data_IF_316850177474
#
_entry.id   IF_316850177474
#
_cell.length_a   1.000
_cell.length_b   1.000
_cell.length_c   1.000
_cell.angle_alpha   90.00
_cell.angle_beta   90.00
_cell.angle_gamma   90.00
#
_symmetry.space_group_name_H-M   'P 1'
#
loop_
_entity.id
_entity.type
_entity.pdbx_description
1 polymer ?
#
# COMPACT_ATOMS: atom_id res chain seq x y z
N UNK A 1 -56.64 28.50 12.16
CA UNK A 1 -57.75 28.63 10.96
C UNK A 1 -56.39 29.53 9.94
N UNK A 2 -55.79 29.35 8.69
CA UNK A 2 -56.67 28.51 7.74
C UNK A 2 -56.55 30.28 6.74
N UNK A 3 -56.39 30.20 5.38
CA UNK A 3 -55.45 29.46 4.56
C UNK A 3 -55.86 30.20 3.25
N UNK A 4 -54.82 29.52 2.20
CA UNK A 4 -55.28 29.72 0.78
C UNK A 4 -55.27 31.18 0.08
N UNK A 5 -54.76 31.33 -1.17
CA UNK A 5 -54.23 30.76 -1.90
C UNK A 5 -54.97 30.99 -3.56
N UNK A 6 -54.67 31.24 -4.49
CA UNK A 6 -55.03 31.12 -5.79
C UNK A 6 -54.47 32.26 -6.81
N UNK A 7 -54.44 31.14 -8.32
CA UNK A 7 -53.83 31.70 -9.49
C UNK A 7 -54.32 31.87 -10.56
N UNK A 8 -54.06 32.94 -11.66
CA UNK A 8 -54.58 33.25 -12.93
C UNK A 8 -53.67 32.67 -14.02
N UNK A 9 -53.83 31.90 -15.10
CA UNK A 9 -54.82 32.57 -15.93
C UNK A 9 -54.43 32.01 -17.50
N UNK A 10 -55.29 32.08 -18.71
CA UNK A 10 -55.34 32.25 -19.80
C UNK A 10 -54.39 31.07 -21.49
N UNK A 11 -54.98 30.90 -22.19
CA UNK A 11 -55.80 31.24 -23.06
C UNK A 11 -55.98 31.01 -24.59
N UNK A 12 -57.25 30.49 -24.80
CA UNK A 12 -57.42 30.74 -26.08
C UNK A 12 -56.97 30.69 -27.41
N UNK A 13 -57.68 30.12 -28.71
CA UNK A 13 -57.52 30.20 -30.14
C UNK A 13 -58.03 29.24 -30.80
N UNK A 14 -58.72 29.98 -31.93
CA UNK A 14 -59.74 29.63 -32.95
C UNK A 14 -59.17 29.33 -34.22
N UNK A 15 -60.08 28.67 -34.73
CA UNK A 15 -60.68 28.83 -35.94
C UNK A 15 -59.85 27.75 -37.18
N UNK A 16 -60.35 26.61 -38.26
CA UNK A 16 -61.81 27.11 -38.79
C UNK A 16 -61.50 26.54 -40.52
N UNK A 17 -62.36 26.07 -41.22
CA UNK A 17 -62.33 25.48 -42.56
C UNK A 17 -62.60 24.23 -43.02
N UNK A 18 -63.55 24.08 -43.89
CA UNK A 18 -64.40 22.90 -44.23
C UNK A 18 -63.88 22.95 -45.92
N UNK A 19 -64.11 22.02 -46.72
CA UNK A 19 -64.23 20.30 -46.46
C UNK A 19 -64.27 20.00 -47.92
N UNK A 20 -63.72 18.89 -48.39
CA UNK A 20 -63.67 17.76 -50.11
C UNK A 20 -63.52 16.76 -49.94
N UNK A 21 -64.24 15.94 -50.33
CA UNK A 21 -64.20 14.31 -50.13
C UNK A 21 -63.79 13.36 -50.87
N UNK A 22 -63.36 12.15 -50.38
CA UNK A 22 -63.03 11.15 -51.05
C UNK A 22 -62.87 10.10 -50.31
N UNK A 23 -63.22 9.06 -50.46
CA UNK A 23 -63.53 7.52 -49.44
C UNK A 23 -62.46 6.55 -49.44
N UNK A 24 -62.43 6.39 -48.13
CA UNK A 24 -62.82 4.41 -47.48
C UNK A 24 -61.33 3.83 -47.64
N UNK A 25 -60.62 3.85 -46.52
CA UNK A 25 -60.06 2.90 -45.70
C UNK A 25 -60.75 2.56 -44.55
N UNK A 26 -61.14 1.54 -44.42
CA UNK A 26 -61.91 0.87 -43.11
C UNK A 26 -60.15 0.30 -42.24
N UNK A 27 -59.85 0.78 -41.12
CA UNK A 27 -59.01 0.85 -39.95
C UNK A 27 -59.63 0.44 -38.81
N UNK A 28 -59.29 -0.84 -38.89
CA UNK A 28 -60.02 -1.48 -37.32
C UNK A 28 -59.12 -0.36 -36.35
N UNK A 29 -60.16 -0.53 -34.64
CA UNK A 29 -59.67 0.60 -34.08
C UNK A 29 -58.64 -0.38 -33.46
N UNK A 30 -57.77 0.83 -32.88
CA UNK A 30 -56.17 0.22 -32.21
C UNK A 30 -56.25 0.26 -31.28
N UNK A 31 -55.62 -0.60 -30.51
CA UNK A 31 -55.74 -1.21 -28.81
C UNK A 31 -54.79 -0.37 -28.05
N UNK A 32 -55.33 0.53 -27.34
CA UNK A 32 -54.68 1.44 -26.68
C UNK A 32 -53.61 0.49 -25.73
N UNK A 33 -52.32 0.95 -25.68
CA UNK A 33 -51.20 0.43 -25.33
C UNK A 33 -51.46 0.98 -23.83
N UNK A 34 -50.88 -1.02 -22.87
CA UNK A 34 -51.04 -0.77 -21.60
C UNK A 34 -49.82 -1.10 -21.41
N UNK A 35 -50.16 0.79 -20.75
CA UNK A 35 -49.21 1.16 -20.13
C UNK A 35 -48.28 0.04 -19.13
N UNK A 36 -47.13 -1.02 -18.94
CA UNK A 36 -46.74 -1.66 -18.24
C UNK A 36 -45.74 -0.96 -16.94
N UNK A 37 -46.45 -1.27 -15.68
CA UNK A 37 -45.60 -0.16 -14.61
C UNK A 37 -44.34 -0.64 -13.94
N UNK A 38 -43.19 -0.20 -15.12
CA UNK A 38 -42.29 -0.26 -14.35
C UNK A 38 -41.82 -0.51 -12.63
N UNK A 39 -41.80 -1.05 -11.93
CA UNK A 39 -41.84 -1.36 -10.62
C UNK A 39 -40.48 -0.33 -10.28
N UNK A 40 -40.64 0.23 -8.95
CA UNK A 40 -39.52 1.19 -8.57
C UNK A 40 -38.27 0.24 -8.05
N UNK A 41 -37.05 0.59 -8.90
CA UNK A 41 -35.54 0.12 -8.03
C UNK A 41 -35.53 -0.45 -6.93
N UNK A 42 -35.17 -1.94 -6.48
CA UNK A 42 -35.46 -1.69 -5.35
C UNK A 42 -34.53 -1.23 -4.38
N UNK A 43 -34.70 -1.11 -3.21
CA UNK A 43 -33.97 -0.71 -2.43
C UNK A 43 -32.40 -0.90 -2.38
N UNK A 44 -30.97 -0.53 -2.09
CA UNK A 44 -29.94 -1.01 -2.40
C UNK A 44 -30.10 -1.83 -0.83
N UNK A 45 -29.20 -2.80 -1.60
CA UNK A 45 -29.24 -3.84 -0.13
C UNK A 45 -28.17 -3.36 0.89
N UNK A 46 -28.24 -3.29 2.21
CA UNK A 46 -27.76 -3.22 2.91
C UNK A 46 -26.60 -3.67 2.76
N UNK A 47 -25.21 -2.71 3.30
CA UNK A 47 -23.84 -3.13 3.36
C UNK A 47 -23.69 -4.14 4.69
N UNK A 48 -23.40 -5.31 4.17
CA UNK A 48 -22.84 -5.89 5.20
C UNK A 48 -22.44 -5.47 6.18
N UNK A 49 -22.81 -5.43 7.49
CA UNK A 49 -21.87 -5.09 8.56
C UNK A 49 -20.67 -5.67 8.67
N UNK A 50 -19.95 -4.31 9.22
CA UNK A 50 -18.16 -5.31 9.18
C UNK A 50 -17.99 -5.96 10.19
N UNK A 51 -17.06 -6.63 10.56
CA UNK A 51 -16.97 -7.75 11.73
C UNK A 51 -15.90 -6.74 12.48
N UNK A 52 -15.62 -6.71 14.02
CA UNK A 52 -15.07 -6.28 14.69
C UNK A 52 -13.94 -6.02 13.81
N UNK A 53 -12.98 -7.57 13.55
CA UNK A 53 -11.53 -7.74 13.00
C UNK A 53 -11.32 -6.29 12.00
N UNK A 54 -12.25 -6.40 11.27
CA UNK A 54 -12.21 -5.71 9.85
C UNK A 54 -12.65 -3.91 10.28
N UNK A 55 -13.36 -3.94 10.94
CA UNK A 55 -13.62 -2.54 11.96
C UNK A 55 -11.59 -2.07 12.10
N UNK A 56 -11.16 -2.94 13.01
CA UNK A 56 -10.08 -3.10 13.72
C UNK A 56 -8.80 -2.76 12.30
N UNK A 57 -9.21 -3.67 11.48
CA UNK A 57 -7.77 -3.58 10.41
C UNK A 57 -8.13 -2.45 9.53
N UNK A 58 -8.97 -1.83 9.61
CA UNK A 58 -9.43 -0.86 8.58
C UNK A 58 -9.11 0.99 9.11
N UNK A 59 -8.91 0.91 10.94
CA UNK A 59 -8.16 1.81 11.42
C UNK A 59 -6.94 1.93 11.17
N UNK A 60 -6.19 0.87 11.16
CA UNK A 60 -4.70 0.80 10.82
C UNK A 60 -4.42 1.19 9.37
N UNK A 61 -5.04 0.74 8.06
CA UNK A 61 -4.87 0.60 6.60
C UNK A 61 -4.61 2.00 6.38
N UNK A 62 -3.47 2.57 6.20
CA UNK A 62 -2.37 3.98 5.40
C UNK A 62 -2.55 4.98 6.84
N UNK A 63 -2.79 4.26 7.91
CA UNK A 63 -1.87 4.86 9.12
C UNK A 63 -1.60 3.50 10.41
N UNK A 64 -0.48 3.15 9.94
CA UNK A 64 -0.02 2.13 11.40
C UNK A 64 -0.03 2.85 12.65
N UNK A 65 0.15 3.96 12.72
CA UNK A 65 0.01 4.99 14.13
C UNK A 65 -1.22 4.87 14.70
N UNK A 66 -2.09 4.82 13.91
CA UNK A 66 -3.44 4.26 15.07
C UNK A 66 -3.25 3.52 15.94
N UNK A 67 -2.45 2.38 15.79
CA UNK A 67 -2.13 0.82 16.48
C UNK A 67 -2.33 1.63 18.11
N UNK A 68 -1.02 2.78 18.01
CA UNK A 68 -0.90 3.50 19.48
C UNK A 68 -1.90 4.14 20.37
N UNK A 69 -3.18 4.59 19.23
CA UNK A 69 -4.47 4.98 20.16
C UNK A 69 -5.59 3.77 20.20
N UNK A 70 -5.12 3.21 20.15
CA UNK A 70 -6.00 1.89 20.33
C UNK A 70 -6.04 1.34 21.80
N UNK A 71 -7.23 0.62 22.67
CA UNK A 71 -6.90 -0.11 23.92
C UNK A 71 -6.16 -1.28 23.34
N UNK A 72 -5.71 -1.57 24.42
CA UNK A 72 -4.43 -2.97 24.56
C UNK A 72 -5.16 -4.01 23.72
N UNK A 73 -6.32 -4.29 24.21
CA UNK A 73 -7.07 -5.47 24.04
C UNK A 73 -7.34 -5.07 22.18
N UNK A 74 -7.06 -3.73 21.61
CA UNK A 74 -7.83 -3.53 20.37
C UNK A 74 -6.83 -3.81 19.28
N UNK A 75 -5.50 -3.19 20.03
CA UNK A 75 -4.24 -3.57 20.04
C UNK A 75 -4.01 -4.84 19.46
N UNK A 76 -4.35 -6.04 20.51
CA UNK A 76 -3.89 -7.44 20.41
C UNK A 76 -4.54 -8.31 19.42
N UNK A 77 -5.89 -8.03 19.13
CA UNK A 77 -6.77 -8.13 18.31
C UNK A 77 -6.53 -7.83 17.00
N UNK A 78 -5.93 -6.72 16.66
CA UNK A 78 -5.98 -6.07 15.55
C UNK A 78 -4.42 -7.03 15.43
N UNK A 79 -3.27 -6.73 15.75
CA UNK A 79 -2.21 -7.47 15.60
C UNK A 79 -2.26 -9.13 15.43
N UNK A 80 -3.28 -9.98 16.07
CA UNK A 80 -3.64 -11.03 15.38
C UNK A 80 -4.32 -11.40 14.07
N UNK A 81 -5.29 -10.54 14.05
CA UNK A 81 -6.14 -10.54 12.69
C UNK A 81 -4.59 -10.32 11.21
N UNK A 82 -4.03 -9.29 11.84
CA UNK A 82 -2.79 -9.13 10.85
C UNK A 82 -2.50 -10.59 10.20
N UNK A 83 -2.35 -11.15 11.56
CA UNK A 83 -1.10 -12.66 11.98
C UNK A 83 -1.84 -13.46 11.06
N UNK A 84 -2.80 -13.35 10.93
CA UNK A 84 -4.05 -14.42 10.44
C UNK A 84 -4.42 -14.11 8.87
N UNK A 85 -3.80 -13.11 8.47
CA UNK A 85 -4.62 -12.76 7.26
C UNK A 85 -3.95 -13.59 5.95
N UNK A 86 -4.42 -14.26 4.77
CA UNK A 86 -3.74 -15.02 3.46
C UNK A 86 -2.58 -14.01 3.18
N UNK A 87 -1.26 -15.08 2.49
CA UNK A 87 -0.36 -14.51 2.10
C UNK A 87 -0.49 -14.48 0.35
N UNK A 88 -0.38 -14.58 -0.65
CA UNK A 88 -0.16 -14.52 -1.50
C UNK A 88 1.29 -15.97 -1.47
N UNK A 89 0.72 -17.23 -2.24
CA UNK A 89 1.72 -18.44 -2.60
C UNK A 89 2.65 -18.64 -3.92
N UNK A 90 2.13 -17.35 -4.58
CA UNK A 90 2.87 -17.51 -6.28
C UNK A 90 4.35 -16.87 -5.99
N UNK A 91 4.74 -16.54 -4.75
CA UNK A 91 6.41 -16.04 -4.45
C UNK A 91 6.55 -14.18 -4.77
N UNK A 92 5.11 -13.61 -4.93
CA UNK A 92 4.89 -12.62 -5.00
C UNK A 92 5.36 -11.78 -3.59
N UNK A 93 5.20 -12.64 -2.66
CA UNK A 93 5.32 -11.88 -0.97
C UNK A 93 6.35 -12.82 -0.23
N UNK A 94 6.58 -12.52 0.88
CA UNK A 94 7.34 -13.24 1.52
C UNK A 94 6.32 -13.58 2.42
N UNK A 95 6.41 -14.88 3.17
CA UNK A 95 5.15 -15.94 4.28
C UNK A 95 5.70 -15.04 5.76
N UNK A 96 5.90 -13.79 6.05
CA UNK A 96 6.30 -13.08 7.09
C UNK A 96 5.10 -12.56 7.80
N UNK A 97 5.36 -11.93 9.46
CA UNK A 97 4.05 -11.07 9.74
C UNK A 97 4.62 -9.96 9.13
N UNK A 98 5.76 -9.82 9.33
CA UNK A 98 6.44 -8.03 8.54
C UNK A 98 5.73 -7.84 7.33
N UNK A 99 5.78 -9.30 5.93
CA UNK A 99 4.75 -8.72 4.56
C UNK A 99 3.40 -8.44 5.17
N UNK A 100 2.51 -9.56 6.57
CA UNK A 100 1.11 -8.84 6.14
C UNK A 100 0.74 -7.81 7.06
N UNK A 101 1.56 -7.22 8.17
CA UNK A 101 2.15 -5.76 9.06
C UNK A 101 1.66 -4.62 7.71
N UNK A 102 3.04 -4.87 6.59
CA UNK A 102 3.08 -4.25 5.50
C UNK A 102 1.87 -3.83 4.73
N UNK A 103 1.18 -5.14 4.45
CA UNK A 103 0.16 -5.24 3.44
C UNK A 103 -1.44 -4.62 3.89
N UNK A 104 -0.93 -5.14 5.68
CA UNK A 104 -2.69 -4.84 5.81
C UNK A 104 -2.35 -3.25 6.31
N UNK A 105 -1.21 -2.83 6.95
CA UNK A 105 -0.77 -1.36 6.70
C UNK A 105 -1.36 -0.21 5.76
N UNK A 106 -0.75 -0.93 4.24
CA UNK A 106 -0.48 -0.84 3.41
C UNK A 106 0.43 0.55 3.00
N UNK A 107 1.59 -0.12 3.64
CA UNK A 107 2.59 0.13 3.68
C UNK A 107 3.48 -0.02 2.09
N UNK A 108 3.31 -1.42 2.07
CA UNK A 108 3.60 -2.05 0.90
C UNK A 108 2.46 -1.80 -0.43
N UNK A 109 1.63 -1.17 -0.37
CA UNK A 109 1.08 -0.73 -1.42
C UNK A 109 1.05 1.01 -1.88
N UNK A 110 1.92 1.44 -0.85
CA UNK A 110 2.17 2.82 -1.27
C UNK A 110 3.24 2.71 -2.33
N UNK A 111 3.31 3.60 -3.48
CA UNK A 111 4.21 3.85 -4.46
C UNK A 111 5.48 4.89 -4.34
N UNK A 112 6.26 4.56 -5.05
CA UNK A 112 7.73 5.29 -4.83
C UNK A 112 7.49 6.38 -5.88
N UNK A 113 8.51 7.51 -6.61
CA UNK A 113 8.77 8.13 -7.47
C UNK A 113 9.90 6.74 -8.14
N UNK A 114 8.97 7.02 -9.26
CA UNK A 114 10.49 6.05 -10.41
C UNK A 114 10.89 6.82 -11.42
N UNK A 115 12.67 7.08 -11.55
CA UNK A 115 12.78 8.04 -12.52
C UNK A 115 13.66 7.21 -12.88
N UNK A 116 14.17 7.45 -14.61
CA UNK A 116 15.15 7.52 -15.48
C UNK A 116 16.67 7.74 -14.79
N UNK A 117 17.81 7.20 -15.04
CA UNK A 117 19.19 7.75 -14.66
C UNK A 117 19.51 9.07 -14.43
N UNK A 118 19.03 9.81 -15.54
CA UNK A 118 19.09 11.39 -15.43
C UNK A 118 18.67 12.12 -14.98
N UNK A 119 17.00 11.76 -14.67
CA UNK A 119 16.14 12.58 -13.75
C UNK A 119 16.62 11.98 -12.47
N UNK A 120 16.64 10.92 -12.43
CA UNK A 120 17.51 10.65 -10.25
C UNK A 120 18.82 11.31 -10.22
N UNK A 121 19.57 11.09 -11.29
CA UNK A 121 20.61 11.82 -10.68
C UNK A 121 20.82 13.61 -10.26
N UNK A 122 19.54 13.94 -10.77
CA UNK A 122 19.22 15.31 -11.20
C UNK A 122 18.19 15.74 -9.64
N UNK A 123 17.52 14.71 -9.36
CA UNK A 123 16.33 14.50 -8.28
C UNK A 123 17.47 14.58 -6.93
N UNK A 124 18.22 13.56 -6.91
CA UNK A 124 19.28 13.15 -5.72
C UNK A 124 20.22 14.32 -5.17
N UNK A 125 20.77 14.81 -6.67
CA UNK A 125 21.71 15.83 -5.98
C UNK A 125 20.82 17.56 -5.29
N UNK A 126 19.26 17.74 -5.85
CA UNK A 126 18.51 18.44 -5.42
C UNK A 126 18.38 18.50 -3.80
N UNK A 127 18.53 17.14 -3.81
CA UNK A 127 17.76 16.69 -2.67
C UNK A 127 18.42 16.68 -1.73
N UNK A 128 19.81 16.87 -2.10
CA UNK A 128 21.26 16.59 -1.14
C UNK A 128 21.41 15.30 -0.20
N UNK A 129 20.98 14.02 -1.16
CA UNK A 129 20.24 13.11 -0.86
C UNK A 129 21.77 11.86 -1.14
N UNK A 130 21.83 11.19 -0.22
CA UNK A 130 22.77 10.15 -0.43
C UNK A 130 22.11 8.88 -1.46
N UNK A 131 22.92 8.48 -2.48
CA UNK A 131 22.62 7.18 -3.28
C UNK A 131 22.80 6.10 -1.90
N UNK A 132 21.77 5.34 -2.51
CA UNK A 132 21.95 3.99 -1.52
C UNK A 132 21.19 2.73 -2.83
N UNK A 133 21.57 1.75 -2.09
CA UNK A 133 21.78 0.43 -3.25
C UNK A 133 20.99 -0.67 -1.94
N UNK A 134 19.67 -1.27 -3.39
CA UNK A 134 18.79 -2.49 -2.94
C UNK A 134 19.41 -3.24 -3.53
N UNK A 135 19.89 -4.79 -3.23
CA UNK A 135 19.80 -6.02 -3.78
C UNK A 135 18.86 -7.15 -3.55
N UNK A 136 18.62 -7.62 -3.97
CA UNK A 136 17.85 -9.24 -4.19
C UNK A 136 18.43 -10.24 -4.38
N UNK A 137 18.01 -11.43 -3.50
CA UNK A 137 18.65 -12.69 -3.84
C UNK A 137 17.63 -13.27 -4.07
N UNK A 138 17.58 -14.03 -5.53
CA UNK A 138 16.14 -15.10 -6.26
C UNK A 138 16.17 -16.19 -5.03
N UNK A 139 14.92 -16.49 -4.61
CA UNK A 139 14.73 -17.47 -3.66
C UNK A 139 14.93 -19.18 -4.96
N UNK A 140 14.76 -19.06 -6.28
CA UNK A 140 14.44 -20.24 -6.88
C UNK A 140 15.73 -20.32 -7.73
N UNK A 141 16.83 -19.14 -7.55
CA UNK A 141 18.18 -19.39 -8.28
C UNK A 141 18.00 -18.77 -9.58
N UNK A 142 17.12 -17.96 -9.86
CA UNK A 142 16.39 -17.64 -11.44
C UNK A 142 17.12 -16.03 -11.37
N UNK A 143 18.02 -15.54 -11.73
CA UNK A 143 18.02 -14.06 -11.95
C UNK A 143 16.66 -13.57 -12.08
N UNK A 144 15.63 -14.25 -13.17
CA UNK A 144 14.07 -13.53 -13.34
C UNK A 144 13.88 -13.00 -12.52
N UNK A 145 13.70 -13.67 -11.00
CA UNK A 145 13.03 -13.44 -9.96
C UNK A 145 13.35 -12.42 -8.80
N UNK A 146 15.08 -12.16 -9.00
CA UNK A 146 15.46 -11.01 -8.43
C UNK A 146 15.34 -9.92 -8.68
N UNK A 147 15.22 -9.70 -10.44
CA UNK A 147 14.64 -8.27 -11.39
C UNK A 147 12.48 -8.61 -10.65
N UNK A 148 12.30 -9.86 -11.08
CA UNK A 148 11.00 -9.56 -10.78
C UNK A 148 10.29 -9.01 -9.30
N UNK A 149 11.11 -8.62 -8.79
CA UNK A 149 11.06 -8.18 -7.09
C UNK A 149 11.38 -7.07 -6.33
N UNK A 150 12.24 -6.60 -7.47
CA UNK A 150 12.94 -5.38 -7.40
C UNK A 150 11.75 -4.44 -8.25
N UNK A 151 11.26 -4.87 -9.71
CA UNK A 151 10.21 -4.74 -10.84
C UNK A 151 9.27 -4.57 -9.55
N UNK A 152 8.98 -5.62 -8.71
CA UNK A 152 7.78 -5.09 -7.87
C UNK A 152 7.66 -4.17 -6.82
N UNK A 153 9.06 -3.76 -6.58
CA UNK A 153 9.29 -2.26 -5.56
C UNK A 153 9.43 -1.25 -6.49
N UNK A 154 9.66 -1.23 -7.36
CA UNK A 154 9.38 -0.18 -8.37
C UNK A 154 7.93 0.22 -9.17
N UNK A 155 6.88 -0.76 -9.42
CA UNK A 155 5.84 -0.86 -10.07
C UNK A 155 4.85 -1.62 -9.75
N UNK A 156 5.57 -2.72 -8.94
CA UNK A 156 4.10 -3.84 -8.16
C UNK A 156 3.64 -2.83 -7.37
N UNK A 157 1.91 -3.54 -7.42
CA UNK A 157 0.29 -3.44 -7.04
C UNK A 157 1.30 -3.55 -5.30
N UNK A 158 1.79 -4.27 -4.99
CA UNK A 158 2.64 -4.62 -3.63
C UNK A 158 3.91 -4.70 -3.64
N UNK A 159 4.85 -4.21 -2.69
CA UNK A 159 6.01 -4.42 -2.47
C UNK A 159 6.62 -6.34 -1.88
N UNK A 160 7.63 -6.68 -2.14
CA UNK A 160 8.36 -7.87 -1.82
C UNK A 160 9.08 -7.52 -0.45
N UNK A 161 8.63 -7.91 1.21
CA UNK A 161 9.48 -7.23 1.92
C UNK A 161 10.33 -8.22 1.86
N UNK A 162 11.59 -7.66 1.90
CA UNK A 162 12.79 -8.32 2.55
C UNK A 162 12.63 -8.43 3.95
N UNK A 163 13.70 -9.82 4.93
CA UNK A 163 13.71 -9.73 5.93
C UNK A 163 15.46 -10.31 6.32
N UNK A 164 15.71 -9.97 7.45
CA UNK A 164 17.11 -10.52 7.93
C UNK A 164 17.48 -9.76 9.10
N UNK A 165 18.51 -9.84 9.57
CA UNK A 165 19.56 -9.43 10.61
C UNK A 165 19.41 -7.87 10.41
N UNK A 166 19.56 -7.50 9.71
CA UNK A 166 19.24 -5.72 9.65
C UNK A 166 18.28 -4.94 9.63
N UNK A 167 17.13 -5.65 9.83
CA UNK A 167 15.63 -5.29 9.92
C UNK A 167 14.63 -5.88 8.60
N UNK A 168 13.20 -5.85 8.56
CA UNK A 168 12.19 -6.09 7.65
C UNK A 168 11.52 -5.27 7.06
N UNK A 169 11.56 -4.88 5.63
CA UNK A 169 11.49 -3.96 4.94
C UNK A 169 12.48 -3.97 3.10
N UNK A 170 12.78 -3.01 3.25
CA UNK A 170 13.69 -2.46 1.88
C UNK A 170 14.74 -2.60 2.47
N UNK A 171 16.27 -3.22 2.79
CA UNK A 171 17.33 -3.19 2.86
C UNK A 171 17.66 -2.06 2.33
N UNK A 172 18.83 -1.13 2.57
CA UNK A 172 19.45 -0.13 1.57
C UNK A 172 21.01 -0.19 2.43
N UNK A 173 21.61 -0.08 1.67
CA UNK A 173 23.42 -0.06 1.55
C UNK A 173 24.04 1.31 1.23
N UNK A 174 24.69 1.74 1.49
CA UNK A 174 25.67 3.00 0.97
C UNK A 174 26.57 2.22 -0.24
N UNK A 175 26.94 1.58 -0.20
CA UNK A 175 28.04 0.67 -1.17
C UNK A 175 26.96 -0.53 -1.70
N UNK A 176 27.22 0.14 -3.20
CA UNK A 176 26.49 -0.50 -4.36
C UNK A 176 27.44 -2.21 -4.09
N UNK A 177 28.94 -2.30 -4.27
CA UNK A 177 29.65 -3.64 -4.65
C UNK A 177 29.40 -4.62 -3.21
N UNK A 178 29.60 -3.96 -2.15
CA UNK A 178 29.26 -4.33 -0.92
C UNK A 178 28.10 -5.00 -0.47
N UNK A 179 27.22 -4.62 -0.82
CA UNK A 179 26.03 -4.85 -1.26
C UNK A 179 25.19 -5.83 -1.86
N UNK A 180 25.88 -6.19 -3.32
CA UNK A 180 25.73 -7.10 -4.29
C UNK A 180 26.24 -8.16 -3.65
N UNK A 181 27.79 -8.19 -3.25
CA UNK A 181 28.63 -9.39 -2.70
C UNK A 181 28.14 -10.21 -2.12
N UNK A 182 27.26 -9.44 -0.86
CA UNK A 182 26.85 -9.75 0.46
C UNK A 182 25.10 -10.86 0.56
N UNK A 183 24.67 -10.10 -0.28
CA UNK A 183 22.87 -9.85 -0.25
C UNK A 183 22.26 -10.38 -1.67
N UNK A 184 22.97 -9.90 -2.73
CA UNK A 184 22.33 -10.50 -3.92
C UNK A 184 22.32 -12.03 -3.94
N UNK A 185 23.52 -12.70 -3.94
CA UNK A 185 23.72 -14.40 -4.10
C UNK A 185 23.83 -14.29 -5.92
N UNK A 186 24.32 -15.56 -6.25
CA UNK A 186 25.07 -15.57 -7.46
C UNK A 186 24.18 -14.91 -8.43
N UNK A 187 22.79 -15.04 -8.84
CA UNK A 187 21.48 -14.70 -9.69
C UNK A 187 21.09 -13.38 -9.10
N UNK A 188 21.34 -12.87 -8.35
CA UNK A 188 20.80 -11.60 -7.59
C UNK A 188 20.89 -10.04 -8.89
N UNK A 189 19.83 -9.29 -8.18
CA UNK A 189 20.23 -7.87 -9.06
C UNK A 189 20.16 -6.56 -7.75
N UNK A 190 20.55 -5.65 -8.54
CA UNK A 190 20.43 -4.22 -7.57
C UNK A 190 19.77 -3.40 -8.10
N UNK A 191 19.03 -2.36 -7.39
CA UNK A 191 18.51 -1.26 -7.53
C UNK A 191 18.91 0.08 -6.99
N UNK A 192 19.19 1.27 -7.86
CA UNK A 192 19.55 2.50 -6.72
C UNK A 192 18.45 3.08 -6.57
N UNK A 193 18.63 4.04 -5.27
CA UNK A 193 17.74 4.91 -4.73
C UNK A 193 18.24 5.88 -3.74
N UNK A 194 17.39 6.90 -3.08
CA UNK A 194 17.37 7.41 -2.05
C UNK A 194 16.15 7.72 -1.30
N UNK A 195 16.36 8.02 -0.01
CA UNK A 195 15.34 8.35 0.78
C UNK A 195 14.60 9.92 0.41
N UNK A 196 13.96 10.34 -0.04
CA UNK A 196 13.01 11.03 -0.28
C UNK A 196 12.55 12.61 0.72
N UNK A 197 11.53 13.34 -0.04
CA UNK A 197 10.89 13.96 1.32
C UNK A 197 10.16 13.56 2.15
N UNK A 198 9.33 12.19 1.78
CA UNK A 198 8.18 11.71 2.43
C UNK A 198 8.78 10.49 3.51
N UNK A 199 10.49 10.49 3.69
CA UNK A 199 10.78 9.82 4.34
C UNK A 199 10.55 10.48 5.82
N UNK A 200 10.33 9.75 6.53
CA UNK A 200 10.33 9.55 8.38
C UNK A 200 10.82 8.71 8.91
N UNK A 201 12.55 9.58 9.00
CA UNK A 201 13.13 8.46 9.27
C UNK A 201 14.00 8.37 10.76
N UNK A 202 13.46 7.78 11.48
CA UNK A 202 14.04 6.86 12.80
C UNK A 202 15.76 6.75 12.66
N UNK A 203 16.17 7.28 13.81
CA UNK A 203 17.29 6.66 14.44
C UNK A 203 17.49 5.37 15.31
N UNK A 204 18.53 5.05 16.29
CA UNK A 204 18.25 4.54 17.15
C UNK A 204 17.69 4.20 18.57
N UNK A 205 18.28 5.64 18.74
CA UNK A 205 17.24 6.53 20.00
C UNK A 205 15.70 6.33 19.80
N UNK A 206 15.25 6.81 18.45
CA UNK A 206 13.67 6.44 17.79
C UNK A 206 13.43 4.96 18.68
N UNK A 207 13.83 4.23 17.63
CA UNK A 207 13.61 3.03 17.90
C UNK A 207 13.57 2.55 19.15
N UNK A 208 14.56 2.89 20.36
CA UNK A 208 14.73 2.29 21.96
C UNK A 208 13.18 3.08 22.35
N UNK A 209 12.97 4.18 21.72
CA UNK A 209 11.42 4.79 22.62
C UNK A 209 10.10 4.25 21.97
N UNK A 210 10.47 4.21 20.80
CA UNK A 210 9.23 3.31 20.21
C UNK A 210 8.31 2.36 20.88
N UNK A 211 9.93 1.58 21.09
CA UNK A 211 9.80 -0.04 21.96
C UNK A 211 9.41 0.17 23.04
N UNK A 212 9.81 1.11 23.93
CA UNK A 212 9.20 1.54 25.44
C UNK A 212 8.15 2.59 25.27
N UNK A 213 7.57 3.27 24.47
CA UNK A 213 6.35 3.43 24.84
C UNK A 213 5.39 2.66 23.90
N UNK A 214 5.51 1.14 23.24
CA UNK A 214 4.83 0.23 22.40
C UNK A 214 4.49 -0.80 23.88
N UNK A 215 5.64 -0.83 24.38
CA UNK A 215 5.33 -1.91 25.65
C UNK A 215 4.84 -1.37 26.96
N UNK A 216 4.64 -0.06 27.00
CA UNK A 216 3.72 0.37 28.21
C UNK A 216 2.46 1.12 28.01
N UNK A 217 2.50 1.08 26.14
CA UNK A 217 0.65 1.16 26.58
C UNK A 217 0.22 -0.06 25.94
N UNK A 218 0.62 -0.64 25.47
CA UNK A 218 0.02 -1.94 25.22
C UNK A 218 1.01 -3.22 25.53
N UNK A 219 1.05 -3.71 27.06
CA UNK A 219 1.71 -4.55 27.59
C UNK A 219 1.40 -5.94 26.92
N UNK A 220 0.25 -5.95 27.01
CA UNK A 220 -0.35 -7.63 26.55
C UNK A 220 0.04 -7.80 24.80
N UNK A 221 -0.21 -7.11 24.00
CA UNK A 221 -0.01 -6.77 22.91
C UNK A 221 1.70 -6.62 22.33
N UNK A 222 2.61 -6.35 23.17
CA UNK A 222 4.21 -6.39 23.41
C UNK A 222 4.50 -7.78 23.87
N UNK A 223 3.87 -8.46 25.01
CA UNK A 223 3.99 -9.56 25.21
C UNK A 223 3.79 -10.92 23.94
N UNK A 224 2.53 -10.57 23.59
CA UNK A 224 2.54 -11.71 22.34
C UNK A 224 3.01 -11.43 21.17
N UNK A 225 3.68 -10.46 20.33
CA UNK A 225 4.58 -10.16 19.96
C UNK A 225 5.71 -10.77 20.07
N UNK A 226 6.53 -10.38 21.07
CA UNK A 226 7.90 -10.79 21.49
C UNK A 226 7.64 -12.66 21.32
N UNK A 227 6.55 -12.98 22.48
CA UNK A 227 6.48 -14.67 22.33
C UNK A 227 6.44 -15.35 21.55
N UNK A 228 5.57 -14.88 20.14
CA UNK A 228 5.14 -15.08 18.52
C UNK A 228 5.96 -15.24 18.15
N UNK A 229 6.91 -14.22 17.64
CA UNK A 229 7.38 -13.73 16.66
C UNK A 229 9.12 -13.72 17.46
N UNK A 230 9.57 -13.58 18.37
CA UNK A 230 11.08 -13.69 18.53
C UNK A 230 11.93 -14.25 18.62
N UNK A 231 11.33 -15.81 18.30
CA UNK A 231 11.90 -17.69 18.61
C UNK A 231 12.38 -18.04 17.58
N UNK A 232 11.84 -17.07 16.10
CA UNK A 232 12.39 -17.01 14.96
C UNK A 232 13.29 -16.59 14.42
N UNK A 233 14.45 -17.12 13.62
CA UNK A 233 15.89 -16.93 13.26
C UNK A 233 15.93 -15.11 13.03
N UNK A 234 14.86 -14.44 12.81
CA UNK A 234 14.83 -12.86 12.23
C UNK A 234 13.74 -12.39 12.96
N UNK A 235 13.04 -12.96 13.41
CA UNK A 235 12.11 -12.14 14.03
C UNK A 235 11.83 -10.84 15.53
N UNK A 236 12.81 -10.62 16.07
CA UNK A 236 13.58 -9.65 16.33
C UNK A 236 13.43 -8.16 15.55
N UNK A 237 13.80 -8.58 14.41
CA UNK A 237 14.19 -7.65 13.42
C UNK A 237 12.52 -7.59 12.55
N UNK A 238 11.87 -8.06 12.63
CA UNK A 238 10.25 -7.95 12.31
C UNK A 238 9.56 -6.74 13.53
N UNK A 239 10.16 -7.29 14.69
CA UNK A 239 9.20 -6.13 15.38
C UNK A 239 9.92 -4.50 15.20
N UNK A 240 10.68 -4.26 15.08
CA UNK A 240 11.12 -3.10 14.64
C UNK A 240 10.58 -2.43 13.70
N UNK A 241 10.16 -3.08 12.45
CA UNK A 241 8.75 -2.63 11.93
C UNK A 241 7.62 -1.92 12.63
N UNK A 242 7.08 -3.04 13.60
CA UNK A 242 5.96 -2.63 14.10
C UNK A 242 6.29 -1.16 14.90
N UNK A 243 7.03 -1.36 16.31
CA UNK A 243 7.32 -0.05 16.72
C UNK A 243 7.82 1.01 15.95
N UNK A 244 8.15 1.02 14.72
CA UNK A 244 8.62 2.22 14.49
C UNK A 244 6.88 2.99 13.25
N UNK A 245 6.44 1.80 12.55
CA UNK A 245 5.34 2.21 11.78
C UNK A 245 4.69 2.53 12.74
N UNK A 246 4.29 1.90 13.89
CA UNK A 246 3.33 2.42 14.77
C UNK A 246 3.20 3.61 16.09
N UNK A 247 4.67 4.40 15.45
CA UNK A 247 5.23 5.24 16.26
C UNK A 247 5.46 6.50 14.81
N UNK A 248 4.90 6.20 13.47
CA UNK A 248 5.02 7.31 12.90
C UNK A 248 5.76 7.22 12.06
N UNK A 249 6.88 6.53 12.01
CA UNK A 249 8.03 6.58 11.23
C UNK A 249 7.99 5.45 10.18
N UNK A 250 8.44 5.81 8.90
CA UNK A 250 8.43 4.89 7.71
C UNK A 250 9.85 4.40 7.39
N UNK A 251 11.07 5.22 7.76
CA UNK A 251 12.00 4.62 7.03
C UNK A 251 13.00 4.41 8.62
N UNK A 252 14.34 3.83 8.60
CA UNK A 252 15.15 3.67 9.76
C UNK A 252 16.73 3.70 9.40
N UNK A 253 17.24 4.53 9.99
CA UNK A 253 18.62 4.94 9.93
C UNK A 253 19.92 4.50 10.66
N UNK A 254 20.02 3.37 10.96
CA UNK A 254 20.49 2.60 11.95
C UNK A 254 22.26 3.47 12.32
N UNK A 255 22.34 4.28 11.86
CA UNK A 255 23.92 5.60 12.32
C UNK A 255 24.77 4.64 12.20
N UNK A 256 25.09 3.21 13.53
CA UNK A 256 25.92 2.82 14.00
C UNK A 256 26.29 1.73 13.02
N UNK A 257 26.24 1.24 12.52
CA UNK A 257 26.16 0.14 11.30
C UNK A 257 25.86 -0.14 10.07
N UNK A 258 25.68 1.45 9.60
CA UNK A 258 25.91 2.09 7.95
C UNK A 258 24.78 1.38 7.03
N UNK A 259 23.64 1.23 7.46
CA UNK A 259 22.31 0.55 6.67
C UNK A 259 21.11 1.41 6.98
N UNK A 260 20.47 1.29 6.52
CA UNK A 260 18.64 2.29 6.21
C UNK A 260 17.89 0.97 5.93
N UNK A 261 16.56 0.85 6.06
CA UNK A 261 15.68 0.36 5.88
C UNK A 261 14.51 1.38 5.70
N UNK A 262 13.56 1.04 4.49
CA UNK A 262 12.53 1.45 4.22
C UNK A 262 11.60 0.71 4.43
N UNK A 263 10.43 0.89 5.15
CA UNK A 263 9.34 0.49 5.20
C UNK A 263 8.00 0.73 4.23
N UNK A 264 7.91 2.10 4.34
CA UNK A 264 6.85 2.00 2.50
C UNK A 264 8.04 2.65 1.60
N UNK A 265 7.37 2.39 0.04
CA UNK A 265 7.68 2.67 -0.58
C UNK A 265 7.42 4.09 -0.96
N UNK A 266 6.33 5.21 -0.14
CA UNK A 266 6.66 6.13 -0.67
C UNK A 266 7.67 7.12 -0.59
N UNK A 267 8.81 6.30 0.81
CA UNK A 267 9.68 7.28 1.61
C UNK A 267 11.03 7.22 -0.11
N UNK A 268 10.93 6.43 -0.87
CA UNK A 268 11.73 6.42 -1.80
C UNK A 268 11.42 7.06 -3.42
N UNK A 269 12.41 7.17 -3.77
CA UNK A 269 12.73 7.74 -5.15
C UNK A 269 13.68 6.64 -5.79
N UNK A 270 13.08 5.80 -6.67
CA UNK A 270 14.08 4.78 -7.32
C UNK A 270 14.30 5.12 -8.63
N UNK A 271 15.93 4.76 -8.90
CA UNK A 271 15.95 4.62 -10.54
C UNK A 271 15.47 3.79 -10.82
N UNK A 272 14.80 3.89 -12.69
CA UNK A 272 14.21 2.56 -13.54
C UNK A 272 15.42 1.49 -13.31
N UNK A 273 16.69 1.70 -13.54
CA UNK A 273 17.35 0.61 -13.98
C UNK A 273 17.62 -0.07 -13.07
N UNK A 274 17.61 -1.55 -13.09
CA UNK A 274 18.11 -2.95 -12.57
C UNK A 274 18.91 -3.69 -13.46
N UNK A 275 20.16 -3.64 -12.44
CA UNK A 275 21.74 -4.37 -12.79
C UNK A 275 21.49 -5.64 -12.08
N UNK A 276 22.18 -6.21 -13.14
CA UNK A 276 22.63 -7.80 -12.50
C UNK A 276 24.08 -7.70 -11.90
N UNK A 277 24.27 -8.48 -10.24
CA UNK A 277 25.05 -8.54 -9.62
C UNK A 277 26.92 -8.17 -10.73
N UNK A 278 26.93 -8.70 -11.41
CA UNK A 278 27.81 -9.20 -12.31
C UNK A 278 28.17 -7.58 -12.80
N UNK A 279 27.21 -7.00 -13.44
CA UNK A 279 27.11 -5.77 -14.00
C UNK A 279 27.72 -4.60 -13.09
N UNK A 280 26.68 -4.66 -11.61
CA UNK A 280 28.01 -4.16 -10.83
C UNK A 280 28.80 -4.38 -10.20
N UNK A 281 29.47 -5.65 -10.23
CA UNK A 281 30.70 -5.71 -9.56
C UNK A 281 32.25 -4.86 -10.66
N UNK A 282 31.08 -5.56 -12.02
CA UNK A 282 31.83 -5.31 -13.13
C UNK A 282 32.54 -3.45 -13.16
N UNK A 283 31.41 -2.92 -13.05
CA UNK A 283 30.86 -1.20 -13.06
C UNK A 283 31.43 -0.65 -11.72
N UNK A 284 31.57 -1.10 -10.80
CA UNK A 284 31.88 -0.21 -9.20
C UNK A 284 31.07 0.49 -8.92
N UNK A 285 31.02 1.51 -7.83
CA UNK A 285 30.00 2.23 -7.18
C UNK A 285 29.17 3.25 -8.28
N UNK A 286 29.83 3.45 -9.39
CA UNK A 286 29.29 4.41 -10.17
C UNK A 286 28.72 4.61 -11.17
N UNK A 287 27.44 3.55 -11.12
CA UNK A 287 26.35 3.32 -11.97
C UNK A 287 25.21 3.64 -11.63
#
# INVERSE_FOLDING_TARGET
>A
MGGRGGSMGGSHGMGGGAAAVAPAVQVAPQAAPVVQAVAPPAPPKPKPKQTREQQLLAQVKGNPAALMQMSDRDALDTVKAIAAQPIATDGTQNDTFCQRWLNATGLANEMPEVLDDVAFGKARRRAGANKLYHSDAPYDGKATTAVKTLQQLQTGKTAFASFGTHGSGTYLDYDAVGNVTVYAGTHGSQVKMFLNSHARIAKAADLKQARINFETKHPKTYQYLISSHTTIQWGKSELKTVWLTSSGYNAYDNGDWGYKVAYSRKALTICSTIKSRQQVEQKGTNW
#
